data_IF_914395195603
#
_entry.id   IF_914395195603
#
_cell.length_a   1.000
_cell.length_b   1.000
_cell.length_c   1.000
_cell.angle_alpha   90.00
_cell.angle_beta   90.00
_cell.angle_gamma   90.00
#
_symmetry.space_group_name_H-M   'P 1'
#
loop_
_entity.id
_entity.type
_entity.pdbx_description
1 polymer ?
#
# COMPACT_ATOMS: atom_id res chain seq x y z
N UNK A 1 -14.18 17.49 -2.22
CA UNK A 1 -14.77 16.57 -3.04
C UNK A 1 -15.74 16.17 -2.13
N UNK A 2 -17.04 15.39 -2.73
CA UNK A 2 -17.99 14.23 -1.84
C UNK A 2 -18.37 13.18 -2.52
N UNK A 3 -18.60 12.14 -1.64
CA UNK A 3 -18.49 11.12 -2.11
C UNK A 3 -20.46 10.20 -1.83
N UNK A 4 -21.20 10.44 -2.21
CA UNK A 4 -22.61 9.33 -1.48
C UNK A 4 -22.65 8.19 -1.97
N UNK A 5 -22.79 7.51 -1.75
CA UNK A 5 -22.78 5.74 -1.62
C UNK A 5 -23.58 5.41 0.05
N UNK A 6 -24.19 4.13 0.04
CA UNK A 6 -24.31 3.22 1.19
C UNK A 6 -25.44 4.35 2.10
N UNK A 7 -26.43 5.02 1.39
CA UNK A 7 -27.16 6.10 2.23
C UNK A 7 -25.98 7.05 3.04
N UNK A 8 -24.83 7.14 2.86
CA UNK A 8 -24.17 8.11 3.46
C UNK A 8 -23.34 9.12 2.52
N UNK A 9 -22.67 10.32 3.09
CA UNK A 9 -21.97 11.08 2.04
C UNK A 9 -21.28 11.34 2.73
N UNK A 10 -20.09 11.06 2.19
CA UNK A 10 -18.50 11.64 3.01
C UNK A 10 -17.81 12.53 2.08
N UNK A 11 -17.28 13.46 2.87
CA UNK A 11 -16.39 14.66 2.68
C UNK A 11 -15.43 14.12 2.31
N UNK A 12 -14.29 14.82 1.36
CA UNK A 12 -12.81 14.53 0.88
C UNK A 12 -12.28 15.87 0.25
N UNK A 13 -10.90 15.30 0.82
CA UNK A 13 -9.72 16.09 0.56
C UNK A 13 -8.76 15.42 -0.05
N UNK A 14 -7.77 16.04 -1.15
CA UNK A 14 -6.46 15.60 -1.48
C UNK A 14 -5.59 14.60 -0.18
N UNK A 15 -6.03 13.49 -0.29
CA UNK A 15 -4.69 12.46 0.47
C UNK A 15 -5.69 11.32 0.72
N UNK A 16 -6.93 12.34 0.88
CA UNK A 16 -7.43 11.26 1.97
C UNK A 16 -8.40 10.00 1.29
N UNK A 17 -8.49 8.61 1.60
CA UNK A 17 -8.89 7.56 1.30
C UNK A 17 -10.12 6.86 1.87
N UNK A 18 -11.18 6.36 1.09
CA UNK A 18 -12.21 5.76 1.88
C UNK A 18 -12.34 4.72 0.98
N UNK A 19 -13.04 3.25 1.77
CA UNK A 19 -13.33 2.03 1.50
C UNK A 19 -14.53 1.86 0.97
N UNK A 20 -15.38 1.50 0.05
CA UNK A 20 -17.00 1.18 -0.05
C UNK A 20 -16.78 -0.25 -0.17
N UNK A 21 -18.36 -0.83 0.51
CA UNK A 21 -18.05 -2.61 -0.23
C UNK A 21 -18.98 -2.63 -1.77
N UNK A 22 -19.00 -3.34 -1.94
CA UNK A 22 -19.44 -3.70 -3.05
C UNK A 22 -21.20 -4.12 -3.04
N UNK A 23 -21.71 -3.93 -4.12
CA UNK A 23 -23.47 -4.11 -4.08
C UNK A 23 -24.00 -3.03 -4.06
N UNK A 24 -23.41 -1.35 -4.36
CA UNK A 24 -23.91 0.06 -3.98
C UNK A 24 -23.81 0.42 -5.31
N UNK A 25 -24.71 1.77 -5.71
CA UNK A 25 -23.64 3.01 -6.39
C UNK A 25 -22.92 3.63 -5.39
N UNK A 26 -22.16 4.61 -6.25
CA UNK A 26 -21.44 5.54 -5.24
C UNK A 26 -21.17 6.85 -6.56
N UNK A 27 -21.82 7.65 -5.98
CA UNK A 27 -21.73 9.19 -6.67
C UNK A 27 -20.75 10.27 -6.26
N UNK A 28 -19.94 10.16 -7.17
CA UNK A 28 -18.65 11.51 -6.57
C UNK A 28 -18.95 12.41 -7.53
N UNK A 29 -18.51 13.75 -6.76
CA UNK A 29 -18.49 15.31 -7.39
C UNK A 29 -18.05 16.15 -6.18
N UNK A 30 -17.57 17.00 -7.07
CA UNK A 30 -16.53 18.26 -6.51
C UNK A 30 -16.78 19.69 -7.26
N UNK A 31 -16.41 20.76 -6.43
CA UNK A 31 -16.78 22.05 -7.22
C UNK A 31 -15.91 22.37 -7.46
N UNK A 32 -14.52 21.68 -7.50
CA UNK A 32 -13.03 21.96 -8.50
C UNK A 32 -12.61 20.89 -9.28
N UNK A 33 -11.38 21.09 -10.08
CA UNK A 33 -11.04 19.54 -10.58
C UNK A 33 -10.51 18.27 -9.54
N UNK A 34 -10.72 17.19 -9.71
CA UNK A 34 -10.35 16.38 -8.93
C UNK A 34 -10.57 14.95 -9.35
N UNK A 35 -9.38 14.02 -9.58
CA UNK A 35 -9.14 12.65 -9.49
C UNK A 35 -9.12 12.03 -8.36
N UNK A 36 -9.30 10.36 -8.70
CA UNK A 36 -9.98 9.29 -7.59
C UNK A 36 -9.06 8.35 -8.28
N UNK A 37 -8.17 7.62 -7.67
CA UNK A 37 -7.20 6.99 -7.65
C UNK A 37 -8.29 5.09 -7.07
N UNK A 38 -8.92 4.36 -8.68
CA UNK A 38 -9.83 3.38 -7.84
C UNK A 38 -9.32 2.04 -7.94
N UNK A 39 -9.34 1.62 -6.85
CA UNK A 39 -8.55 -0.15 -6.91
C UNK A 39 -10.06 -0.49 -6.64
N UNK A 40 -9.94 -2.17 -7.39
CA UNK A 40 -11.31 -2.80 -6.59
C UNK A 40 -10.72 -4.43 -7.43
N UNK A 41 -11.60 -4.89 -6.77
CA UNK A 41 -11.49 -6.49 -7.20
C UNK A 41 -12.30 -7.50 -7.60
N UNK A 42 -12.61 -6.83 -8.46
CA UNK A 42 -13.92 -7.21 -9.95
C UNK A 42 -13.20 -8.21 -10.71
N UNK A 43 -12.26 -8.14 -11.47
CA UNK A 43 -11.41 -9.08 -12.15
C UNK A 43 -11.28 -10.29 -10.79
N UNK A 44 -10.93 -10.42 -9.80
CA UNK A 44 -10.85 -11.45 -9.10
C UNK A 44 -12.33 -12.49 -9.22
N UNK A 45 -13.45 -11.80 -8.54
CA UNK A 45 -14.64 -11.88 -8.49
C UNK A 45 -15.17 -12.93 -9.97
N UNK A 46 -14.73 -12.22 -10.71
CA UNK A 46 -15.07 -12.47 -12.05
C UNK A 46 -14.44 -13.84 -12.38
N UNK A 47 -13.52 -13.73 -12.16
CA UNK A 47 -12.50 -15.40 -12.15
C UNK A 47 -12.81 -16.37 -12.02
N UNK A 48 -13.40 -16.02 -10.01
CA UNK A 48 -14.32 -16.99 -9.60
C UNK A 48 -15.24 -17.31 -9.67
N UNK A 49 -16.01 -16.56 -10.73
CA UNK A 49 -17.75 -16.69 -11.25
C UNK A 49 -18.61 -16.51 -10.03
N UNK A 50 -18.39 -15.30 -8.97
CA UNK A 50 -18.89 -14.93 -7.82
C UNK A 50 -19.49 -13.77 -7.81
N UNK A 51 -20.56 -13.07 -6.80
CA UNK A 51 -20.63 -11.74 -6.92
C UNK A 51 -21.16 -11.49 -5.91
N UNK A 52 -21.11 -10.17 -5.33
CA UNK A 52 -21.66 -9.72 -3.57
C UNK A 52 -23.27 -9.61 -3.84
N UNK A 53 -23.28 -10.50 -3.21
CA UNK A 53 -25.23 -10.73 -2.80
C UNK A 53 -25.63 -9.64 -1.55
N UNK A 54 -24.92 -8.88 -0.87
CA UNK A 54 -25.31 -7.83 0.03
C UNK A 54 -23.56 -7.46 0.68
N UNK A 55 -23.62 -5.95 0.86
CA UNK A 55 -22.94 -5.30 1.59
C UNK A 55 -22.23 -6.52 2.84
N UNK A 56 -20.86 -6.60 2.85
CA UNK A 56 -20.44 -7.25 4.13
C UNK A 56 -19.74 -6.33 5.15
N UNK A 57 -19.11 -5.14 5.14
CA UNK A 57 -18.97 -3.96 5.56
C UNK A 57 -19.55 -2.69 5.62
N UNK A 58 -19.21 -1.58 6.38
CA UNK A 58 -20.10 -0.40 6.36
C UNK A 58 -18.73 0.23 5.77
N UNK A 59 -18.97 1.35 5.08
CA UNK A 59 -17.92 2.35 3.95
C UNK A 59 -16.78 2.75 5.46
N UNK A 60 -15.57 2.86 5.18
CA UNK A 60 -14.65 3.24 6.23
C UNK A 60 -13.93 4.35 5.41
N UNK A 61 -13.56 5.34 6.05
CA UNK A 61 -12.76 6.48 5.71
C UNK A 61 -11.45 6.76 6.35
N UNK A 62 -10.48 7.30 6.01
CA UNK A 62 -8.99 7.52 6.36
C UNK A 62 -8.40 8.95 6.12
N UNK A 63 -8.68 9.71 7.09
CA UNK A 63 -8.18 11.04 6.62
C UNK A 63 -6.89 11.06 6.43
N UNK A 64 -6.48 11.58 5.18
CA UNK A 64 -5.03 12.03 5.20
C UNK A 64 -3.84 12.68 6.24
N UNK A 65 -4.76 13.70 6.69
CA UNK A 65 -4.02 14.18 8.01
C UNK A 65 -3.65 13.89 8.96
N UNK A 66 -4.79 12.39 9.72
CA UNK A 66 -4.82 11.73 10.57
C UNK A 66 -3.89 10.54 10.49
N UNK A 67 -3.68 10.18 8.88
CA UNK A 67 -2.50 8.84 8.97
C UNK A 67 -1.18 9.58 8.52
N UNK A 68 -1.27 10.70 8.49
CA UNK A 68 0.28 11.23 8.29
C UNK A 68 0.54 11.36 9.74
N UNK A 69 -0.14 12.34 10.22
CA UNK A 69 0.43 12.25 11.46
C UNK A 69 1.02 11.48 13.04
N UNK A 70 0.12 9.86 12.44
CA UNK A 70 0.50 8.73 12.62
C UNK A 70 2.08 8.30 11.97
N UNK A 71 2.06 8.39 10.73
CA UNK A 71 3.32 7.85 10.01
C UNK A 71 4.65 8.85 10.37
N UNK A 72 4.00 10.22 11.27
CA UNK A 72 5.48 10.71 11.24
C UNK A 72 5.39 11.02 12.83
N UNK A 73 4.85 10.41 13.64
CA UNK A 73 5.36 9.79 15.21
C UNK A 73 5.92 8.39 14.74
N UNK A 74 5.51 7.33 13.96
CA UNK A 74 6.28 5.77 13.92
C UNK A 74 7.63 6.84 13.55
N UNK A 75 7.74 7.36 12.55
CA UNK A 75 9.40 7.79 11.56
C UNK A 75 10.05 8.48 12.84
N UNK A 76 9.46 9.20 13.70
CA UNK A 76 10.45 10.21 14.37
C UNK A 76 10.80 9.40 15.73
N UNK A 77 10.26 8.05 16.04
CA UNK A 77 10.75 6.74 17.04
C UNK A 77 11.64 6.27 16.44
N UNK A 78 13.61 6.31 17.66
CA UNK A 78 14.44 5.55 17.11
C UNK A 78 14.05 4.35 16.68
N UNK A 79 13.17 3.36 17.13
CA UNK A 79 12.88 1.99 16.78
C UNK A 79 12.47 2.33 15.23
N UNK A 80 11.75 3.62 14.81
CA UNK A 80 11.08 3.29 13.50
C UNK A 80 12.39 4.10 12.44
N UNK A 81 12.93 4.53 12.85
CA UNK A 81 14.07 4.98 11.87
C UNK A 81 15.05 4.44 11.80
N UNK A 82 15.23 2.90 12.42
CA UNK A 82 16.08 1.91 11.81
C UNK A 82 15.22 0.66 11.11
N UNK A 83 13.84 0.70 11.00
CA UNK A 83 12.88 -0.36 9.99
C UNK A 83 13.33 -0.24 8.97
N UNK A 84 13.01 -0.90 7.73
CA UNK A 84 13.53 -1.21 6.77
C UNK A 84 12.18 -0.58 6.48
N UNK A 85 10.75 -0.38 6.44
CA UNK A 85 9.38 -0.20 6.38
C UNK A 85 9.10 1.05 7.42
N UNK A 86 8.55 1.97 7.07
CA UNK A 86 8.13 2.84 8.03
C UNK A 86 6.86 3.13 7.36
N UNK A 87 5.32 2.78 8.02
CA UNK A 87 4.00 2.71 7.29
C UNK A 87 2.90 2.69 8.22
N UNK A 88 1.94 3.24 8.47
CA UNK A 88 0.91 2.78 9.11
C UNK A 88 -0.04 1.79 8.26
N UNK A 89 -0.82 1.23 8.66
CA UNK A 89 -2.13 0.45 8.25
C UNK A 89 -3.28 1.26 8.10
N UNK A 90 -3.71 0.89 6.72
CA UNK A 90 -5.24 1.37 6.49
C UNK A 90 -6.09 -0.04 7.14
N UNK A 91 -6.10 0.07 8.11
CA UNK A 91 -7.27 -1.27 8.79
C UNK A 91 -8.68 -0.95 8.47
N UNK A 92 -9.41 -1.59 8.29
CA UNK A 92 -10.80 -1.93 8.44
C UNK A 92 -11.52 -2.79 9.87
N UNK A 93 -11.92 -1.98 10.64
CA UNK A 93 -12.67 -2.94 11.83
C UNK A 93 -13.46 -4.19 11.46
N UNK A 94 -13.98 -4.35 10.41
CA UNK A 94 -14.77 -5.42 10.02
C UNK A 94 -13.82 -6.75 9.37
N UNK A 95 -12.59 -6.53 10.06
CA UNK A 95 -11.31 -7.20 8.90
C UNK A 95 -10.36 -7.24 10.41
N UNK A 96 -10.78 -7.02 11.71
CA UNK A 96 -9.71 -7.49 12.89
C UNK A 96 -8.45 -8.42 12.99
N UNK A 97 -8.84 -9.87 11.94
CA UNK A 97 -8.10 -10.81 11.74
C UNK A 97 -6.76 -10.11 11.08
N UNK A 98 -7.08 -9.58 10.08
CA UNK A 98 -6.33 -9.61 8.83
C UNK A 98 -5.66 -7.86 8.72
N UNK A 99 -6.16 -7.50 9.40
CA UNK A 99 -6.06 -5.96 9.67
C UNK A 99 -5.92 -5.05 7.93
N UNK A 100 -6.90 -5.64 7.19
CA UNK A 100 -7.39 -5.38 5.74
C UNK A 100 -8.28 -4.35 5.51
N UNK A 101 -8.05 -3.57 4.39
CA UNK A 101 -9.14 -2.72 3.86
C UNK A 101 -10.60 -3.60 3.68
N UNK A 102 -10.31 -4.31 2.65
CA UNK A 102 -11.25 -5.27 2.56
C UNK A 102 -10.95 -6.84 2.50
N UNK A 103 -11.96 -8.30 2.50
CA UNK A 103 -11.56 -8.97 2.23
C UNK A 103 -10.15 -9.55 1.75
N UNK A 104 -9.97 -9.01 0.09
CA UNK A 104 -8.93 -9.27 -0.44
C UNK A 104 -8.05 -8.54 -0.82
N UNK A 105 -8.19 -7.36 -0.42
CA UNK A 105 -7.21 -5.81 -0.52
C UNK A 105 -6.67 -5.39 1.05
N UNK A 106 -5.42 -5.19 1.12
CA UNK A 106 -4.71 -4.41 2.21
C UNK A 106 -3.65 -2.86 1.28
N UNK A 107 -4.11 -2.34 2.23
CA UNK A 107 -3.58 -1.29 1.80
C UNK A 107 -2.59 -0.16 3.34
N UNK A 108 -2.04 0.25 2.54
CA UNK A 108 -0.60 1.44 3.93
C UNK A 108 -0.69 2.47 2.95
N UNK A 109 -0.37 3.39 4.11
CA UNK A 109 0.86 4.66 3.85
C UNK A 109 2.04 4.57 4.26
N UNK A 110 3.06 4.77 3.39
CA UNK A 110 4.24 4.18 3.62
C UNK A 110 5.40 5.75 3.65
N UNK A 111 5.93 6.05 4.24
CA UNK A 111 7.08 7.36 4.36
C UNK A 111 8.35 6.59 3.86
N UNK A 112 9.31 6.69 2.72
CA UNK A 112 10.52 6.97 2.34
C UNK A 112 11.03 8.39 2.49
N UNK A 113 12.14 8.29 3.25
CA UNK A 113 12.48 9.97 4.24
C UNK A 113 13.78 9.97 2.56
N UNK A 114 14.34 10.88 2.95
CA UNK A 114 15.52 12.16 1.93
C UNK A 114 16.44 11.14 2.00
N UNK A 115 17.02 10.90 1.34
CA UNK A 115 18.26 9.83 0.88
C UNK A 115 18.50 8.41 1.57
N UNK A 116 17.32 7.35 1.70
CA UNK A 116 17.06 6.41 2.20
C UNK A 116 16.69 5.58 1.63
N UNK A 117 16.83 4.15 1.60
CA UNK A 117 16.95 2.92 0.66
C UNK A 117 15.82 2.01 1.73
N UNK A 118 15.11 1.71 1.10
CA UNK A 118 14.02 0.49 1.39
C UNK A 118 14.60 -0.96 0.90
N UNK A 119 15.42 -1.08 1.60
CA UNK A 119 15.78 -2.80 0.91
C UNK A 119 15.16 -4.05 0.68
N UNK A 120 15.50 -4.55 -0.93
CA UNK A 120 14.78 -5.07 -1.60
C UNK A 120 13.97 -6.36 -0.56
N UNK A 121 12.43 -6.44 -0.97
CA UNK A 121 12.05 -7.64 -0.22
C UNK A 121 10.84 -7.72 -1.48
N UNK A 122 10.36 -9.11 -1.46
CA UNK A 122 9.43 -9.79 -1.80
C UNK A 122 8.07 -10.02 -1.22
N UNK A 123 6.95 -10.73 -2.23
CA UNK A 123 5.54 -11.09 -2.04
C UNK A 123 4.75 -11.47 -2.69
N UNK A 124 4.22 -12.57 -2.86
CA UNK A 124 3.07 -13.61 -3.53
C UNK A 124 2.36 -12.27 -4.24
N UNK A 125 1.80 -11.68 -3.33
CA UNK A 125 0.59 -10.04 -3.70
C UNK A 125 1.40 -9.50 -4.66
N UNK A 126 0.15 -9.05 -5.69
CA UNK A 126 0.49 -7.79 -6.63
C UNK A 126 0.67 -6.80 -5.58
N UNK A 127 1.79 -5.95 -5.88
CA UNK A 127 1.18 -4.24 -5.68
C UNK A 127 1.29 -3.13 -6.91
N UNK A 128 -0.16 -2.24 -6.23
CA UNK A 128 -0.20 -1.23 -7.25
C UNK A 128 0.37 -0.14 -6.10
N UNK A 129 1.44 0.02 -6.38
CA UNK A 129 2.08 1.23 -5.72
C UNK A 129 2.03 2.68 -5.89
N UNK A 130 1.20 3.50 -5.50
CA UNK A 130 0.69 5.15 -5.59
C UNK A 130 1.31 6.20 -5.25
N UNK A 131 2.70 6.91 -5.92
CA UNK A 131 3.37 7.64 -5.06
C UNK A 131 2.47 9.51 -4.93
N UNK A 132 1.91 8.95 -3.72
CA UNK A 132 1.22 10.07 -2.91
C UNK A 132 1.86 11.53 -3.32
N UNK A 133 3.30 11.63 -3.00
CA UNK A 133 3.96 12.83 -2.94
C UNK A 133 5.82 12.28 -2.97
N UNK A 134 6.38 12.66 -4.03
CA UNK A 134 7.81 12.67 -4.21
C UNK A 134 8.37 13.59 -4.84
N UNK A 135 9.48 13.95 -5.11
CA UNK A 135 10.34 15.01 -5.75
C UNK A 135 11.17 13.93 -6.60
N UNK A 136 11.79 14.76 -8.02
CA UNK A 136 12.55 13.85 -8.72
C UNK A 136 13.62 12.96 -8.19
N UNK A 137 13.72 11.59 -8.33
CA UNK A 137 15.15 10.95 -7.93
C UNK A 137 14.32 10.05 -6.58
N UNK A 138 12.97 9.94 -6.97
CA UNK A 138 12.18 8.81 -6.21
C UNK A 138 12.11 7.59 -7.26
N UNK A 139 12.51 6.18 -7.01
CA UNK A 139 12.58 5.18 -7.87
C UNK A 139 12.26 3.89 -7.23
N UNK A 140 11.48 3.05 -8.39
CA UNK A 140 11.78 1.67 -7.31
C UNK A 140 12.62 0.69 -8.63
N UNK A 141 13.35 -0.21 -8.05
CA UNK A 141 14.02 -1.15 -9.05
C UNK A 141 13.13 -2.34 -8.75
N UNK A 142 13.03 -2.98 -9.58
CA UNK A 142 12.14 -4.26 -9.43
C UNK A 142 12.88 -4.98 -10.75
N UNK A 143 12.86 -6.67 -9.87
CA UNK A 143 13.85 -7.70 -10.07
C UNK A 143 13.86 -9.24 -9.85
N UNK A 144 14.11 -10.18 -10.45
CA UNK A 144 14.32 -11.47 -9.93
C UNK A 144 14.89 -12.43 -9.24
N UNK A 145 16.32 -11.61 -9.92
CA UNK A 145 17.43 -11.92 -9.09
C UNK A 145 18.26 -10.59 -7.81
N UNK A 146 18.86 -11.14 -6.84
CA UNK A 146 19.84 -10.65 -6.08
C UNK A 146 21.39 -10.68 -6.32
N UNK A 147 21.92 -9.78 -6.29
CA UNK A 147 23.56 -9.88 -6.22
C UNK A 147 23.95 -10.37 -4.71
N UNK A 148 25.30 -10.31 -4.40
CA UNK A 148 25.56 -11.05 -3.44
C UNK A 148 25.59 -9.64 -2.17
N UNK A 149 25.19 -8.50 -2.30
CA UNK A 149 25.13 -7.96 -1.23
C UNK A 149 23.31 -7.83 -1.17
N UNK A 150 22.95 -8.29 -1.66
CA UNK A 150 21.23 -8.54 -1.77
C UNK A 150 20.22 -7.41 -2.17
N UNK A 151 21.09 -6.96 -3.29
CA UNK A 151 20.44 -5.82 -4.12
C UNK A 151 19.68 -6.09 -5.42
N UNK A 152 19.19 -6.15 -5.80
CA UNK A 152 18.33 -5.80 -7.15
C UNK A 152 19.27 -5.95 -8.52
N UNK A 153 19.82 -6.88 -8.92
CA UNK A 153 20.64 -7.20 -10.38
C UNK A 153 19.65 -6.96 -11.49
N UNK A 154 20.15 -6.63 -12.59
CA UNK A 154 19.71 -6.54 -13.62
C UNK A 154 17.92 -6.10 -13.99
N UNK A 155 17.64 -5.32 -12.46
CA UNK A 155 16.23 -4.68 -12.39
C UNK A 155 16.20 -3.66 -13.31
N UNK A 156 14.37 -3.81 -13.82
CA UNK A 156 14.06 -2.56 -14.07
C UNK A 156 13.74 -1.56 -13.38
N UNK A 157 13.73 -0.48 -13.59
CA UNK A 157 13.90 0.69 -12.82
C UNK A 157 12.85 1.67 -13.04
N UNK A 158 11.83 1.93 -12.36
CA UNK A 158 10.71 3.00 -12.31
C UNK A 158 10.43 3.96 -11.34
N UNK A 159 10.72 4.93 -12.34
CA UNK A 159 10.55 6.91 -11.94
C UNK A 159 9.30 6.95 -11.08
N UNK A 160 9.58 7.48 -10.08
CA UNK A 160 7.96 8.28 -9.47
C UNK A 160 7.74 9.60 -10.10
N UNK A 161 6.26 9.40 -10.08
CA UNK A 161 5.89 10.67 -9.99
C UNK A 161 4.77 11.11 -9.23
N UNK A 162 4.53 11.94 -8.76
CA UNK A 162 3.32 12.51 -8.26
C UNK A 162 1.94 11.93 -8.34
N UNK A 163 1.18 11.54 -7.85
CA UNK A 163 -0.03 11.33 -8.66
C UNK A 163 -0.29 10.05 -9.17
N UNK A 164 1.06 9.01 -9.82
CA UNK A 164 1.19 8.06 -10.60
C UNK A 164 1.22 7.06 -10.02
N UNK A 165 0.75 5.70 -10.40
CA UNK A 165 1.16 4.59 -9.92
C UNK A 165 1.62 3.67 -10.85
N UNK A 166 2.37 2.44 -10.07
CA UNK A 166 3.27 1.52 -11.03
C UNK A 166 3.28 0.15 -10.37
N UNK A 167 2.87 -0.61 -11.03
CA UNK A 167 2.68 -2.35 -10.51
C UNK A 167 4.16 -2.97 -9.81
N UNK A 168 3.97 -3.73 -9.06
CA UNK A 168 4.96 -4.85 -8.03
C UNK A 168 4.57 -5.78 -8.49
N UNK A 169 4.65 -6.75 -9.62
CA UNK A 169 4.44 -7.78 -9.49
C UNK A 169 4.82 -8.86 -8.75
N UNK A 170 3.93 -10.13 -8.63
CA UNK A 170 4.12 -11.19 -7.36
C UNK A 170 5.09 -11.97 -7.81
N UNK A 171 5.74 -12.02 -6.67
CA UNK A 171 7.11 -12.85 -6.36
C UNK A 171 8.55 -11.97 -6.73
N UNK A 172 8.12 -10.98 -7.62
CA UNK A 172 9.70 -10.09 -8.12
C UNK A 172 10.33 -9.07 -6.70
N UNK A 173 11.72 -8.95 -6.54
CA UNK A 173 12.12 -8.53 -4.97
C UNK A 173 11.75 -6.79 -5.97
N UNK A 174 11.62 -6.05 -5.08
CA UNK A 174 11.29 -4.94 -5.19
C UNK A 174 12.46 -3.41 -3.82
N UNK A 175 12.62 -2.99 -4.09
CA UNK A 175 13.46 -1.96 -3.38
C UNK A 175 13.08 -0.50 -4.04
N UNK A 176 12.54 0.34 -2.60
CA UNK A 176 12.42 1.67 -3.03
C UNK A 176 13.44 2.75 -2.28
N UNK A 177 13.82 3.61 -3.48
CA UNK A 177 14.96 4.68 -3.33
C UNK A 177 14.69 5.99 -3.24
N UNK A 178 14.79 6.61 -2.44
CA UNK A 178 14.72 8.11 -2.49
C UNK A 178 15.76 8.92 -2.63
N UNK A 179 16.63 9.46 -3.53
CA UNK A 179 17.83 10.28 -3.83
C UNK A 179 17.45 11.24 -3.96
N UNK A 180 16.18 12.02 -3.93
CA UNK A 180 15.86 13.77 -3.88
C UNK A 180 16.13 13.98 -2.06
N UNK A 181 16.48 15.56 -2.02
CA UNK A 181 16.64 16.29 -1.01
C UNK A 181 15.44 16.20 -0.14
N UNK A 182 13.97 15.93 -0.56
CA UNK A 182 12.33 15.49 0.32
C UNK A 182 12.11 14.35 0.96
N UNK A 183 11.58 13.77 1.72
CA UNK A 183 10.50 12.81 2.33
C UNK A 183 9.31 12.68 0.80
N UNK A 184 9.53 11.42 0.58
CA UNK A 184 8.33 10.67 -0.64
C UNK A 184 7.40 9.94 0.57
N UNK A 185 6.26 9.66 0.16
CA UNK A 185 4.75 8.76 0.34
C UNK A 185 4.64 7.98 -0.64
N UNK A 186 4.22 6.98 -0.37
CA UNK A 186 3.28 6.06 -0.73
C UNK A 186 2.40 5.13 -0.28
N UNK A 187 1.61 4.77 -1.35
CA UNK A 187 0.39 4.23 -0.71
C UNK A 187 -0.02 2.55 -1.96
N UNK A 188 1.01 1.72 -1.08
CA UNK A 188 0.62 0.08 -1.58
C UNK A 188 -0.36 -0.25 -1.52
N UNK A 189 -1.08 -0.32 -2.17
CA UNK A 189 -2.30 -1.46 -2.28
C UNK A 189 -1.86 -2.98 -3.11
N UNK A 190 -2.82 -3.75 -1.95
CA UNK A 190 -2.23 -4.96 -2.49
C UNK A 190 -3.08 -6.52 -2.16
N UNK A 191 -3.32 -7.00 -2.99
CA UNK A 191 -4.40 -8.22 -2.61
C UNK A 191 -3.78 -9.00 -2.20
N UNK A 192 -3.51 -8.77 -0.36
CA UNK A 192 -2.49 -9.38 0.04
C UNK A 192 -3.64 -10.24 1.26
N UNK A 193 -5.18 -9.70 1.15
CA UNK A 193 -5.92 -9.62 2.09
C UNK A 193 -6.33 -11.29 2.15
N UNK A 194 -6.72 -12.12 1.34
CA UNK A 194 -7.03 -13.17 0.72
C UNK A 194 -5.86 -14.32 1.49
N UNK A 195 -4.69 -14.15 1.21
CA UNK A 195 -3.32 -14.60 1.36
C UNK A 195 -3.23 -14.75 3.00
N UNK A 196 -3.56 -13.42 3.22
CA UNK A 196 -3.62 -13.03 4.92
C UNK A 196 -4.35 -14.05 5.74
N UNK A 197 -5.43 -13.71 4.85
CA UNK A 197 -7.00 -14.57 6.03
C UNK A 197 -6.34 -16.00 5.82
N UNK A 198 -5.98 -16.60 4.57
CA UNK A 198 -5.59 -17.66 4.46
C UNK A 198 -3.97 -18.34 5.19
N UNK A 199 -3.81 -17.54 5.74
CA UNK A 199 -2.58 -17.38 6.31
C UNK A 199 -1.08 -18.13 5.47
N UNK A 200 -1.15 -17.52 4.17
CA UNK A 200 -0.52 -18.17 2.95
C UNK A 200 0.61 -17.23 2.65
N UNK A 201 0.57 -15.66 3.07
CA UNK A 201 1.04 -14.71 3.13
C UNK A 201 2.87 -14.83 3.45
N UNK A 202 3.21 -15.02 2.37
CA UNK A 202 4.94 -14.94 2.33
C UNK A 202 5.67 -13.70 2.32
N UNK A 203 6.39 -13.13 2.80
CA UNK A 203 7.06 -11.67 2.55
C UNK A 203 8.87 -12.08 3.00
N UNK A 204 9.31 -11.94 2.21
CA UNK A 204 11.08 -12.50 2.40
C UNK A 204 11.61 -10.61 2.37
N UNK A 205 12.62 -10.64 2.99
CA UNK A 205 13.26 -9.56 2.84
C UNK A 205 15.14 -9.95 2.28
N UNK A 206 15.94 -9.59 1.38
CA UNK A 206 16.88 -9.37 1.56
C UNK A 206 18.06 -9.20 2.74
N UNK A 207 18.70 -9.89 2.85
CA UNK A 207 19.76 -10.11 4.46
C UNK A 207 19.28 -9.70 5.40
N UNK A 208 18.14 -11.19 6.06
CA UNK A 208 18.24 -11.54 7.28
C UNK A 208 19.40 -12.21 7.52
N UNK A 209 20.13 -11.11 8.32
CA UNK A 209 21.41 -12.12 9.18
C UNK A 209 20.79 -13.26 9.75
N UNK A 210 21.76 -14.70 9.90
CA UNK A 210 21.52 -16.02 10.24
C UNK A 210 21.10 -15.35 11.78
N UNK A 211 21.33 -14.05 12.62
CA UNK A 211 20.88 -13.47 13.79
C UNK A 211 19.39 -13.43 13.89
N UNK A 212 18.10 -13.31 12.94
CA UNK A 212 17.12 -13.05 12.72
C UNK A 212 16.15 -14.38 12.98
N UNK A 213 16.84 -15.32 12.74
CA UNK A 213 15.61 -17.00 12.68
C UNK A 213 15.99 -17.60 14.29
N UNK A 214 16.00 -16.76 15.27
CA UNK A 214 16.22 -17.25 16.75
C UNK A 214 15.09 -16.65 17.25
N UNK A 215 13.73 -16.04 16.77
CA UNK A 215 12.69 -15.60 17.39
C UNK A 215 11.65 -15.60 16.56
N UNK A 216 11.27 -16.88 16.24
CA UNK A 216 10.01 -16.91 15.77
C UNK A 216 9.10 -18.15 16.67
N UNK A 217 8.16 -17.77 17.31
CA UNK A 217 7.56 -18.36 17.93
C UNK A 217 6.79 -19.36 17.48
#
# INVERSE_FOLDING_TARGET
GQTEACGQVFHWSEGDTFVLPAGGEAIHSSDTHAGLYWVHDAPLLRYLGVSTVKPVFEPCFYSHQDARAQLDAIASNPRGANANRVSVLLGNNAFPQTRTVTHTLWAMLGILPAGQVQRPHRHQSIALDFAVACQPGCYTMIGTELDENGMIRNGHREDWAAGAAFVTPPGYWHSHHNESGADAYVLPIQDAGLHTYLRTLDIAFSNRGRADLSHTP
#
